data_IF_057275376174
#
_entry.id   IF_057275376174
#
_cell.length_a   1.000
_cell.length_b   1.000
_cell.length_c   1.000
_cell.angle_alpha   90.00
_cell.angle_beta   90.00
_cell.angle_gamma   90.00
#
_symmetry.space_group_name_H-M   'P 1'
#
loop_
_entity.id
_entity.type
_entity.pdbx_description
1 polymer ?
#
# COMPACT_ATOMS: atom_id res chain seq x y z
N UNK A 1 18.06 -10.16 -2.72
CA UNK A 1 16.42 -9.80 -3.00
C UNK A 1 16.23 -8.65 -4.00
N UNK A 2 15.44 -8.44 -4.70
CA UNK A 2 15.20 -7.41 -5.61
C UNK A 2 14.24 -5.94 -4.93
N UNK A 3 14.67 -5.40 -5.53
CA UNK A 3 14.48 -3.54 -5.12
C UNK A 3 12.79 -3.95 -4.82
N UNK A 4 12.18 -4.38 -5.87
CA UNK A 4 10.56 -3.98 -5.53
C UNK A 4 10.70 -4.48 -4.31
N UNK A 5 10.91 -5.88 -3.95
CA UNK A 5 10.67 -6.71 -3.32
C UNK A 5 10.99 -6.45 -1.36
N UNK A 6 12.12 -4.97 -1.60
CA UNK A 6 12.67 -4.77 -0.69
C UNK A 6 11.78 -3.55 -0.20
N UNK A 7 11.70 -2.90 -1.13
CA UNK A 7 10.41 -1.75 -0.95
C UNK A 7 8.81 -1.65 -0.40
N UNK A 8 8.15 -3.30 -0.61
CA UNK A 8 7.30 -3.78 -0.50
C UNK A 8 7.09 -4.54 1.58
N UNK A 9 8.55 -4.85 1.77
CA UNK A 9 8.86 -5.27 2.44
C UNK A 9 9.31 -4.31 3.85
N UNK A 10 9.86 -2.94 3.54
CA UNK A 10 9.75 -1.55 4.07
C UNK A 10 8.61 -1.60 4.10
N UNK A 11 7.94 -0.93 3.08
CA UNK A 11 6.12 -0.30 3.56
C UNK A 11 5.74 -1.02 4.42
N UNK A 12 5.64 -2.58 4.20
CA UNK A 12 4.83 -2.83 5.18
C UNK A 12 5.44 -2.92 6.95
N UNK A 13 6.83 -3.01 7.09
CA UNK A 13 7.52 -2.17 8.36
C UNK A 13 6.91 -0.73 8.54
N UNK A 14 5.77 -0.87 9.62
CA UNK A 14 5.27 0.18 10.07
C UNK A 14 5.94 1.21 11.63
N UNK A 15 6.19 2.11 11.25
CA UNK A 15 6.68 3.28 12.30
C UNK A 15 5.66 3.32 13.54
N UNK A 16 6.08 2.22 14.09
CA UNK A 16 5.51 2.66 15.95
C UNK A 16 5.54 3.95 16.76
N UNK A 17 4.45 4.93 16.87
CA UNK A 17 4.51 5.71 17.12
C UNK A 17 3.93 5.85 18.79
N UNK A 18 3.47 4.92 19.43
CA UNK A 18 3.08 4.41 20.64
C UNK A 18 2.27 2.35 20.41
N UNK A 19 2.56 2.37 21.57
CA UNK A 19 1.92 0.89 22.02
C UNK A 19 0.18 0.88 21.61
N UNK A 20 0.18 -0.33 20.77
CA UNK A 20 -0.51 -0.20 19.68
C UNK A 20 -1.04 1.12 18.70
N UNK A 21 -0.65 1.58 18.68
CA UNK A 21 -0.71 2.68 17.44
C UNK A 21 0.74 2.69 16.57
N UNK A 22 0.60 2.87 15.56
CA UNK A 22 1.37 2.19 14.29
C UNK A 22 0.61 3.62 12.88
N UNK A 23 1.95 3.76 12.58
CA UNK A 23 2.02 4.58 11.12
C UNK A 23 2.68 3.77 9.93
N UNK A 24 1.44 3.72 9.10
CA UNK A 24 2.01 3.09 7.17
C UNK A 24 1.74 4.52 6.89
N UNK A 25 3.21 4.35 5.72
CA UNK A 25 3.23 5.11 4.15
C UNK A 25 2.23 3.93 3.76
N UNK A 26 2.02 5.24 2.57
CA UNK A 26 1.06 4.39 1.14
C UNK A 26 2.10 4.81 0.58
N UNK A 27 1.71 3.45 -0.79
CA UNK A 27 2.67 3.65 -2.19
C UNK A 27 1.40 4.13 -3.06
N UNK A 28 1.98 4.93 -4.06
CA UNK A 28 1.28 5.34 -5.04
C UNK A 28 1.34 4.12 -6.27
N UNK A 29 0.91 3.37 -6.23
CA UNK A 29 0.80 2.38 -7.48
C UNK A 29 -0.17 2.68 -8.73
N UNK A 30 -0.29 4.28 -8.98
CA UNK A 30 -1.12 4.87 -10.16
C UNK A 30 -2.19 4.50 -9.92
N UNK A 31 -2.67 4.05 -8.59
CA UNK A 31 -4.30 4.12 -8.49
C UNK A 31 -4.32 5.67 -7.44
N UNK A 32 -5.38 6.25 -7.36
CA UNK A 32 -5.92 7.11 -6.49
C UNK A 32 -6.16 6.50 -5.08
N UNK A 33 -6.09 5.70 -5.14
CA UNK A 33 -7.14 4.64 -3.90
C UNK A 33 -5.84 4.01 -3.70
N UNK A 34 -5.85 3.82 -2.10
CA UNK A 34 -4.68 2.74 -1.51
C UNK A 34 -5.20 1.56 -2.06
N UNK A 35 -4.90 0.46 -2.52
CA UNK A 35 -4.59 -1.12 -2.60
C UNK A 35 -4.96 -1.44 -1.56
N UNK A 36 -6.21 -2.40 -1.84
CA UNK A 36 -6.56 -3.22 -0.22
C UNK A 36 -5.64 -4.06 0.15
N UNK A 37 -4.74 -4.87 -0.43
CA UNK A 37 -4.24 -5.89 0.17
C UNK A 37 -2.64 -4.77 1.18
N UNK A 38 -2.40 -3.71 0.50
CA UNK A 38 -1.43 -3.03 1.13
C UNK A 38 -1.73 -2.57 2.94
N UNK A 39 -3.44 -2.31 2.79
CA UNK A 39 -3.82 -2.06 4.01
C UNK A 39 -4.21 -3.09 5.25
N UNK A 40 -4.49 -4.67 4.36
CA UNK A 40 -4.47 -5.68 4.90
C UNK A 40 -3.61 -6.21 6.15
N UNK A 41 -2.24 -6.10 4.54
CA UNK A 41 -1.10 -6.38 5.04
C UNK A 41 0.26 -5.07 6.31
N UNK A 42 -0.23 -4.04 6.17
CA UNK A 42 -0.19 -3.34 7.47
C UNK A 42 -0.99 -3.42 8.72
N UNK A 43 -2.35 -3.52 8.44
CA UNK A 43 -2.77 -3.85 9.78
C UNK A 43 -2.32 -5.48 10.34
N UNK A 44 -2.27 -6.32 9.44
CA UNK A 44 -1.60 -7.18 10.28
C UNK A 44 -0.58 -6.90 10.80
N UNK A 45 0.40 -6.88 10.11
CA UNK A 45 1.86 -6.21 10.88
C UNK A 45 1.63 -5.55 12.15
N UNK A 46 0.47 -4.65 12.45
CA UNK A 46 0.26 -3.73 13.40
C UNK A 46 -0.42 -4.47 14.54
N UNK A 47 -0.90 -5.61 14.53
CA UNK A 47 -2.03 -6.35 15.07
C UNK A 47 -0.62 -7.59 16.00
N UNK A 48 0.30 -8.07 14.91
CA UNK A 48 1.13 -9.11 15.28
C UNK A 48 2.26 -8.58 16.51
N UNK A 49 2.71 -6.91 16.35
CA UNK A 49 3.49 -5.99 17.17
C UNK A 49 3.16 -5.98 18.48
N UNK A 50 1.77 -6.50 18.67
CA UNK A 50 0.85 -6.26 20.04
C UNK A 50 0.55 -7.48 20.64
N UNK A 51 1.32 -8.74 20.09
CA UNK A 51 0.73 -10.33 20.77
C UNK A 51 2.51 -11.15 20.67
N UNK A 52 2.31 -11.78 21.82
CA UNK A 52 3.61 -12.73 22.04
C UNK A 52 4.21 -12.96 20.57
N UNK A 53 5.20 -13.20 20.49
CA UNK A 53 6.42 -13.77 19.88
C UNK A 53 6.03 -15.18 19.10
N UNK A 54 5.66 -16.27 19.89
CA UNK A 54 5.52 -17.42 19.36
C UNK A 54 3.54 -17.51 19.18
N UNK A 55 2.92 -16.57 18.98
CA UNK A 55 1.59 -16.68 18.52
C UNK A 55 1.59 -16.18 16.82
N UNK A 56 1.00 -17.06 16.52
CA UNK A 56 0.71 -16.93 14.67
C UNK A 56 -0.68 -16.82 14.49
N UNK A 57 -0.81 -15.50 13.38
CA UNK A 57 -2.08 -15.21 12.83
C UNK A 57 -3.15 -16.63 12.28
N UNK A 58 -3.89 -17.08 12.72
CA UNK A 58 -4.86 -18.24 12.06
C UNK A 58 -5.66 -17.61 11.20
N UNK A 59 -6.67 -16.40 11.43
CA UNK A 59 -7.96 -15.79 10.95
C UNK A 59 -7.68 -14.43 11.23
N UNK A 60 -8.18 -13.97 10.40
CA UNK A 60 -9.21 -12.54 10.22
C UNK A 60 -10.47 -12.15 9.69
N UNK A 61 -11.13 -11.12 10.40
CA UNK A 61 -12.09 -10.60 9.11
C UNK A 61 -11.84 -9.43 8.72
N UNK A 62 -12.39 -8.32 7.92
CA UNK A 62 -12.23 -7.28 7.72
C UNK A 62 -13.70 -6.91 6.66
N UNK A 63 -13.49 -5.28 7.13
CA UNK A 63 -14.00 -4.47 6.40
C UNK A 63 -13.91 -3.12 5.66
N UNK A 64 -13.70 -2.83 4.35
CA UNK A 64 -13.37 -1.69 3.37
C UNK A 64 -14.90 -1.12 3.98
N UNK A 65 -14.06 0.25 4.64
CA UNK A 65 -15.31 1.53 4.98
C UNK A 65 -15.64 2.45 4.17
N UNK A 66 -14.34 3.24 3.47
CA UNK A 66 -13.85 4.21 2.49
C UNK A 66 -12.69 3.93 1.80
N UNK A 67 -12.52 4.50 0.18
CA UNK A 67 -11.09 4.51 -0.19
C UNK A 67 -10.49 5.20 0.74
N UNK A 68 -8.95 4.87 0.39
CA UNK A 68 -7.95 5.19 1.27
C UNK A 68 -7.18 6.44 0.16
N UNK A 69 -6.65 7.43 0.69
CA UNK A 69 -5.80 8.31 0.08
C UNK A 69 -4.43 8.11 0.11
N UNK A 70 -4.10 7.32 -1.54
CA UNK A 70 -2.49 6.92 -1.43
C UNK A 70 -1.60 8.11 -0.93
N UNK A 71 -1.85 9.32 -1.20
CA UNK A 71 -0.84 10.71 -0.83
C UNK A 71 -0.91 10.89 0.58
N UNK A 72 -0.99 10.09 1.64
CA UNK A 72 -1.39 10.25 2.76
C UNK A 72 -1.02 8.97 3.71
N UNK A 73 -0.02 8.86 4.77
CA UNK A 73 -0.06 7.64 5.47
C UNK A 73 -1.37 7.39 6.20
N UNK A 74 -1.69 5.99 6.64
CA UNK A 74 -2.53 5.22 7.04
C UNK A 74 -1.87 5.55 8.59
N UNK A 75 -2.90 5.52 9.95
CA UNK A 75 -2.54 5.18 11.46
C UNK A 75 -3.31 3.51 11.40
N UNK A 76 -2.73 2.96 12.28
CA UNK A 76 -3.30 1.51 12.66
C UNK A 76 -3.34 2.16 14.09
N UNK A 77 -4.27 1.84 15.00
CA UNK A 77 -5.00 1.90 16.10
C UNK A 77 -5.37 -0.04 16.34
N UNK A 78 -4.46 -0.45 17.08
CA UNK A 78 -4.53 -1.49 17.78
C UNK A 78 -5.36 -1.37 19.33
N UNK A 79 -6.50 -2.86 19.25
CA UNK A 79 -7.34 -2.58 20.80
C UNK A 79 -7.24 -4.09 20.97
N UNK A 80 -6.21 -4.51 22.19
CA UNK A 80 -6.46 -5.26 22.80
C UNK A 80 -8.21 -6.22 23.32
N UNK A 81 -8.17 -7.25 22.32
CA UNK A 81 -9.80 -7.31 22.85
C UNK A 81 -9.67 -9.24 23.56
N UNK A 82 -8.44 -9.80 23.90
CA UNK A 82 -8.58 -10.60 24.90
C UNK A 82 -6.64 -11.16 24.41
N UNK A 83 -6.13 -11.91 25.34
CA UNK A 83 -5.31 -12.51 25.94
C UNK A 83 -6.13 -13.81 26.67
N UNK A 84 -6.41 -14.90 25.95
CA UNK A 84 -6.44 -16.43 27.05
C UNK A 84 -5.08 -16.92 26.82
N UNK A 85 -5.00 -18.07 27.62
CA UNK A 85 -3.81 -18.90 27.09
C UNK A 85 -3.73 -19.64 25.92
N UNK A 86 -4.97 -19.93 25.17
CA UNK A 86 -4.03 -20.19 23.90
C UNK A 86 -4.36 -19.45 22.48
N UNK A 87 -5.17 -18.51 23.18
CA UNK A 87 -6.08 -17.23 22.18
C UNK A 87 -5.47 -16.21 22.41
N UNK A 88 -4.93 -15.31 20.72
CA UNK A 88 -5.22 -13.54 21.67
C UNK A 88 -6.19 -13.07 20.50
N UNK A 89 -6.87 -12.35 20.47
CA UNK A 89 -7.83 -11.84 19.63
C UNK A 89 -7.45 -9.81 19.83
N UNK A 90 -7.26 -8.95 19.11
CA UNK A 90 -6.97 -7.92 18.21
C UNK A 90 -7.95 -7.32 17.06
N UNK A 91 -8.31 -6.12 17.57
CA UNK A 91 -8.91 -5.34 16.65
C UNK A 91 -8.55 -4.26 16.28
N UNK A 92 -8.23 -4.11 14.86
CA UNK A 92 -7.25 -3.01 14.35
C UNK A 92 -8.44 -1.77 13.43
N UNK A 93 -7.80 -0.66 13.93
CA UNK A 93 -8.46 0.82 13.25
C UNK A 93 -7.79 0.96 12.26
N UNK A 94 -7.87 1.18 11.05
CA UNK A 94 -7.14 1.66 9.84
C UNK A 94 -8.00 3.53 9.66
N UNK A 95 -7.15 4.54 10.14
CA UNK A 95 -7.73 5.96 10.01
C UNK A 95 -6.95 6.80 9.09
N UNK A 96 -7.68 7.47 8.25
CA UNK A 96 -7.19 8.55 7.62
C UNK A 96 -8.19 9.83 7.75
N UNK A 97 -7.25 10.74 7.42
CA UNK A 97 -7.79 12.28 7.93
C UNK A 97 -9.09 12.04 9.25
N UNK A 98 -8.89 11.71 10.39
CA UNK A 98 -9.87 11.66 11.36
C UNK A 98 -10.81 10.32 11.41
N UNK A 99 -10.91 9.52 10.09
CA UNK A 99 -12.00 8.75 9.66
C UNK A 99 -11.67 7.51 9.54
N UNK A 100 -12.36 6.42 10.93
CA UNK A 100 -11.86 4.90 9.97
C UNK A 100 -12.42 4.59 8.60
N UNK A 101 -11.00 4.09 7.73
CA UNK A 101 -11.28 3.81 6.58
C UNK A 101 -11.38 2.17 6.39
N UNK A 102 -11.28 1.32 7.43
CA UNK A 102 -11.28 -0.11 7.39
C UNK A 102 -11.01 -0.21 8.65
N UNK A 103 -11.81 -1.77 9.23
CA UNK A 103 -11.29 -2.33 10.04
C UNK A 103 -11.05 -3.59 10.36
N UNK A 104 -9.90 -4.65 11.01
CA UNK A 104 -9.91 -5.87 10.85
C UNK A 104 -10.18 -6.24 12.21
N UNK A 105 -10.51 -7.69 12.95
CA UNK A 105 -10.29 -8.21 14.05
C UNK A 105 -9.41 -9.79 13.68
N UNK A 106 -8.25 -9.45 14.26
CA UNK A 106 -7.82 -10.91 13.86
C UNK A 106 -7.22 -11.57 15.28
N UNK A 107 -6.82 -13.30 14.97
CA UNK A 107 -7.12 -14.32 16.17
C UNK A 107 -5.86 -15.18 15.95
N UNK A 108 -4.73 -14.84 16.97
CA UNK A 108 -3.85 -15.61 16.77
C UNK A 108 -3.34 -16.75 17.81
N UNK A 109 -2.72 -17.75 17.46
CA UNK A 109 -2.89 -19.03 18.48
C UNK A 109 -0.96 -19.58 18.72
N UNK A 110 -0.31 -20.03 19.55
CA UNK A 110 0.55 -20.68 19.24
C UNK A 110 0.45 -22.12 18.67
N UNK A 111 1.61 -22.32 17.59
CA UNK A 111 1.33 -23.56 17.25
C UNK A 111 1.51 -25.25 18.15
N UNK A 112 0.34 -25.81 17.56
CA UNK A 112 -0.08 -27.16 18.34
C UNK A 112 -0.30 -28.01 17.35
N UNK A 113 -0.02 -29.33 17.76
CA UNK A 113 -0.24 -30.38 17.28
C UNK A 113 -1.60 -30.73 17.45
N UNK A 114 -2.53 -31.20 15.99
CA UNK A 114 -3.69 -31.70 16.24
C UNK A 114 -4.15 -32.29 14.60
N UNK A 115 -5.96 -32.81 14.59
CA UNK A 115 -5.67 -33.45 13.45
C UNK A 115 -5.65 -32.67 12.27
N UNK A 116 -4.80 -33.52 10.91
CA UNK A 116 -4.84 -32.49 10.06
C UNK A 116 -5.34 -33.53 8.37
N UNK A 117 -5.98 -32.48 8.03
CA UNK A 117 -6.75 -32.59 6.75
C UNK A 117 -6.74 -31.73 5.82
N UNK A 118 -6.88 -32.27 4.74
CA UNK A 118 -6.48 -30.97 3.47
C UNK A 118 -7.81 -31.52 2.26
N UNK A 119 -8.09 -30.61 0.88
CA UNK A 119 -8.75 -30.94 0.32
C UNK A 119 -7.69 -31.05 -0.73
N UNK A 120 -7.55 -32.02 -1.53
CA UNK A 120 -6.76 -32.27 -2.78
C UNK A 120 -6.70 -31.35 -3.69
N UNK A 121 -5.24 -30.59 -3.87
CA UNK A 121 -4.87 -29.68 -5.06
C UNK A 121 -5.48 -29.84 -6.28
N UNK A 122 -6.20 -28.93 -6.83
CA UNK A 122 -6.59 -29.88 -8.41
C UNK A 122 -5.73 -29.49 -9.35
N UNK A 123 -5.41 -30.15 -10.44
CA UNK A 123 -4.46 -30.66 -11.66
C UNK A 123 -4.24 -29.30 -11.87
N UNK A 124 -2.99 -28.62 -12.04
CA UNK A 124 -3.13 -27.18 -12.85
C UNK A 124 -1.51 -27.68 -13.56
N UNK A 125 -1.32 -26.89 -14.91
CA UNK A 125 -0.23 -27.13 -15.25
C UNK A 125 0.90 -25.88 -14.72
N UNK A 126 1.87 -26.54 -14.71
CA UNK A 126 3.13 -25.79 -13.74
C UNK A 126 3.19 -24.65 -14.25
N UNK A 127 4.02 -23.45 -13.61
CA UNK A 127 4.42 -22.10 -13.86
C UNK A 127 5.29 -22.33 -15.36
N UNK A 128 6.07 -23.28 -15.27
CA UNK A 128 6.69 -23.29 -16.33
C UNK A 128 6.28 -23.37 -18.00
N UNK A 129 6.55 -22.23 -18.90
CA UNK A 129 5.89 -21.76 -20.29
C UNK A 129 4.99 -21.02 -20.16
N UNK A 130 3.89 -20.53 -18.80
CA UNK A 130 3.15 -19.48 -18.54
C UNK A 130 4.47 -18.10 -18.73
N UNK A 131 3.45 -17.26 -19.44
CA UNK A 131 3.79 -15.50 -19.48
C UNK A 131 3.29 -15.04 -18.49
N UNK A 132 4.35 -14.30 -17.92
CA UNK A 132 3.98 -13.66 -16.22
C UNK A 132 3.23 -12.56 -16.72
N UNK A 133 2.60 -11.62 -15.78
CA UNK A 133 1.87 -10.04 -16.00
C UNK A 133 2.41 -9.22 -16.67
N UNK A 134 4.04 -9.03 -16.41
CA UNK A 134 4.87 -8.23 -17.51
C UNK A 134 4.80 -8.75 -18.67
N UNK A 135 5.18 -9.74 -19.11
CA UNK A 135 5.24 -9.90 -20.21
C UNK A 135 3.79 -10.16 -21.17
N UNK A 136 3.14 -10.59 -20.28
CA UNK A 136 1.14 -10.24 -21.40
C UNK A 136 1.42 -8.75 -21.45
N UNK A 137 1.61 -7.87 -20.48
CA UNK A 137 1.30 -6.54 -20.25
C UNK A 137 2.48 -5.65 -21.48
N UNK A 138 3.55 -6.20 -21.74
CA UNK A 138 4.65 -5.84 -23.16
C UNK A 138 4.51 -6.39 -24.02
N UNK A 139 3.74 -7.39 -24.47
CA UNK A 139 3.24 -7.96 -25.93
C UNK A 139 1.65 -6.90 -26.37
N UNK A 140 1.10 -6.84 -25.42
CA UNK A 140 -0.40 -5.72 -25.53
C UNK A 140 -0.41 -4.25 -26.10
N UNK A 141 1.22 -4.09 -25.31
CA UNK A 141 1.57 -2.42 -25.12
C UNK A 141 0.87 -1.69 -26.77
N UNK A 142 0.83 -2.47 -27.77
CA UNK A 142 0.95 -2.00 -29.16
C UNK A 142 -0.30 -1.97 -29.23
N UNK A 143 -1.25 -2.33 -28.66
CA UNK A 143 -2.80 -2.07 -28.63
C UNK A 143 -3.50 -0.82 -27.37
N UNK A 144 -2.69 -0.17 -26.60
CA UNK A 144 -3.22 0.45 -25.96
C UNK A 144 -3.20 1.85 -26.26
N UNK A 145 -4.04 2.75 -26.10
CA UNK A 145 -3.40 4.15 -26.53
C UNK A 145 -2.64 5.14 -25.26
N UNK A 146 -1.66 5.75 -25.35
CA UNK A 146 -0.67 6.16 -24.82
C UNK A 146 -1.16 6.78 -23.50
N UNK A 147 -2.13 6.88 -22.91
CA UNK A 147 -2.97 7.29 -22.36
C UNK A 147 -2.76 6.01 -20.72
N UNK A 148 -3.17 5.29 -21.31
CA UNK A 148 -3.42 3.63 -20.62
C UNK A 148 -2.43 3.01 -20.55
N UNK A 149 -1.13 2.92 -21.70
CA UNK A 149 -0.19 2.63 -20.97
C UNK A 149 0.93 3.13 -19.70
N UNK A 150 0.07 3.74 -19.13
CA UNK A 150 0.59 4.26 -17.52
C UNK A 150 -0.29 3.01 -16.88
N UNK A 151 -0.93 3.19 -17.18
CA UNK A 151 -2.30 1.85 -16.16
C UNK A 151 -1.53 0.51 -16.41
N UNK A 152 -1.50 0.22 -17.78
CA UNK A 152 -0.87 -1.30 -17.93
C UNK A 152 0.28 -1.40 -17.38
N UNK A 153 1.39 -0.61 -17.34
CA UNK A 153 2.75 -0.46 -16.93
C UNK A 153 2.40 -0.68 -15.46
N UNK A 154 1.82 -0.28 -14.58
CA UNK A 154 1.57 -0.34 -13.54
C UNK A 154 1.43 -1.73 -13.10
N UNK A 155 1.27 -2.62 -13.54
CA UNK A 155 0.99 -3.98 -12.84
C UNK A 155 2.44 -4.74 -12.42
N UNK A 156 3.61 -3.77 -13.35
CA UNK A 156 4.60 -4.32 -12.94
C UNK A 156 5.27 -3.26 -12.23
N UNK A 157 6.27 -3.88 -11.04
CA UNK A 157 6.84 -2.69 -10.12
C UNK A 157 8.42 -2.38 -10.75
N UNK A 158 8.44 -1.72 -11.92
CA UNK A 158 9.74 -1.73 -12.26
C UNK A 158 10.16 0.09 -12.02
N UNK A 159 10.67 -0.11 -11.72
CA UNK A 159 11.78 1.28 -10.79
C UNK A 159 11.54 2.26 -10.94
N UNK A 160 10.90 3.72 -10.54
CA UNK A 160 11.91 5.27 -10.35
C UNK A 160 11.89 5.95 -11.71
N UNK A 161 10.68 6.80 -11.80
CA UNK A 161 10.79 8.01 -12.78
C UNK A 161 10.48 9.01 -11.61
N UNK A 162 10.06 8.97 -10.68
CA UNK A 162 9.83 10.22 -10.02
C UNK A 162 10.56 11.97 -9.80
N UNK A 163 11.74 11.61 -10.59
CA UNK A 163 12.88 12.22 -10.23
C UNK A 163 12.89 13.38 -11.59
N UNK A 164 12.31 12.99 -12.58
CA UNK A 164 12.22 14.47 -13.94
C UNK A 164 10.80 15.20 -13.83
N UNK A 165 10.05 15.17 -12.65
CA UNK A 165 8.92 16.24 -12.76
C UNK A 165 9.23 17.16 -11.63
N UNK A 166 9.97 17.34 -11.23
CA UNK A 166 10.56 18.32 -10.15
C UNK A 166 11.15 19.29 -10.64
N UNK A 167 12.01 19.01 -11.61
CA UNK A 167 13.14 19.75 -12.11
C UNK A 167 12.25 20.63 -13.72
N UNK A 168 11.29 20.54 -14.21
CA UNK A 168 10.01 20.72 -15.54
C UNK A 168 9.22 21.92 -14.55
N UNK A 169 9.11 21.82 -13.29
CA UNK A 169 7.94 22.43 -12.74
C UNK A 169 8.34 23.66 -12.14
N UNK A 170 9.54 23.35 -11.93
CA UNK A 170 10.63 24.38 -11.02
C UNK A 170 11.12 25.45 -12.24
N UNK A 171 11.15 25.14 -13.46
CA UNK A 171 11.56 26.00 -14.71
C UNK A 171 10.63 26.51 -14.97
N UNK A 172 9.15 25.87 -15.11
CA UNK A 172 8.00 26.82 -15.73
C UNK A 172 7.46 28.15 -14.71
N UNK A 173 7.96 27.52 -13.39
CA UNK A 173 7.41 28.80 -12.32
C UNK A 173 8.41 29.94 -12.65
N UNK A 174 10.17 29.82 -12.41
CA UNK A 174 10.65 30.62 -13.14
C UNK A 174 10.42 31.65 -14.14
N UNK A 175 10.05 30.92 -15.17
CA UNK A 175 9.21 31.85 -16.21
C UNK A 175 7.94 32.75 -16.70
N UNK A 176 7.44 32.33 -15.44
CA UNK A 176 5.99 32.77 -15.60
C UNK A 176 6.53 34.20 -14.13
N UNK A 177 7.37 33.88 -13.30
CA UNK A 177 7.40 34.90 -12.55
C UNK A 177 8.19 36.22 -13.63
N UNK A 178 8.97 35.70 -14.52
CA UNK A 178 9.82 36.85 -15.76
C UNK A 178 8.83 37.78 -16.52
N UNK A 179 7.85 36.92 -16.91
CA UNK A 179 7.01 37.63 -17.54
C UNK A 179 5.89 38.50 -16.96
N UNK A 180 5.71 38.41 -15.45
CA UNK A 180 4.63 39.27 -14.99
C UNK A 180 5.33 40.44 -14.28
N UNK A 181 6.86 40.75 -14.22
CA UNK A 181 7.14 41.89 -13.99
C UNK A 181 7.13 43.13 -15.00
N UNK A 182 6.89 43.08 -15.98
CA UNK A 182 7.26 44.06 -17.24
C UNK A 182 5.85 44.72 -17.49
N UNK A 183 4.50 43.72 -17.10
CA UNK A 183 3.40 44.54 -17.39
C UNK A 183 2.71 45.26 -16.24
N UNK A 184 3.62 45.94 -14.99
CA UNK A 184 3.28 46.97 -14.11
C UNK A 184 3.97 48.25 -14.12
N UNK A 185 4.55 48.51 -15.58
CA UNK A 185 5.51 49.37 -15.38
C UNK A 185 4.89 50.40 -16.90
N UNK A 186 3.74 50.55 -17.66
CA UNK A 186 3.25 50.68 -18.99
C UNK A 186 2.09 51.80 -18.17
N UNK A 187 1.57 52.10 -17.04
CA UNK A 187 0.29 52.72 -16.74
C UNK A 187 0.31 53.25 -15.82
N UNK A 188 2.01 54.00 -15.40
CA UNK A 188 1.49 55.48 -14.43
C UNK A 188 2.82 56.58 -15.07
N UNK A 189 1.92 57.03 -16.51
CA UNK A 189 2.42 57.89 -17.58
C UNK A 189 1.29 58.63 -18.35
N UNK A 190 0.46 59.31 -18.33
CA UNK A 190 -0.63 59.29 -18.76
C UNK A 190 -1.90 60.30 -18.13
#
# INVERSE_FOLDING_TARGET
MSQTLNNLLTLLNLEKIEEGLFRGQSEDLGLRQVFGGQVVGQALYAAKETVPEERLVHSFHSYFLRPGDSQKPIIYDVEVLRDGNSFSARRVAAIQNGKPIFYMTASFQAPEPGFEHQKTMPTAVGPEGLPSETEIAQSLAHFTAADSERKVSLRSPAGNSSRRISQSVERSRRRACASGMDSRQRHRSG
#
